data_IF_332085734747
#
_entry.id   IF_332085734747
#
_cell.length_a   1.000
_cell.length_b   1.000
_cell.length_c   1.000
_cell.angle_alpha   90.00
_cell.angle_beta   90.00
_cell.angle_gamma   90.00
#
_symmetry.space_group_name_H-M   'P 1'
#
loop_
_entity.id
_entity.type
_entity.pdbx_description
1 polymer ?
#
# COMPACT_ATOMS: atom_id res chain seq x y z
N UNK A 1 -72.59 61.22 -21.54
CA UNK A 1 -71.58 60.51 -21.65
C UNK A 1 -71.03 59.52 -20.92
N UNK A 2 -71.38 58.72 -20.43
CA UNK A 2 -70.45 57.81 -19.26
C UNK A 2 -70.93 56.34 -20.08
N UNK A 3 -69.38 55.67 -20.01
CA UNK A 3 -69.62 54.38 -20.47
C UNK A 3 -68.50 53.94 -20.37
N UNK A 4 -68.48 52.80 -19.31
CA UNK A 4 -67.31 51.80 -18.53
C UNK A 4 -66.47 50.85 -19.51
N UNK A 5 -65.25 50.72 -18.89
CA UNK A 5 -64.75 49.47 -19.46
C UNK A 5 -65.10 48.26 -19.64
N UNK A 6 -64.88 47.82 -20.55
CA UNK A 6 -65.12 46.03 -20.60
C UNK A 6 -63.56 45.47 -20.48
N UNK A 7 -63.78 43.95 -20.11
CA UNK A 7 -62.62 43.34 -19.58
C UNK A 7 -62.63 42.45 -20.63
N UNK A 8 -61.18 41.73 -21.14
CA UNK A 8 -61.13 40.92 -22.13
C UNK A 8 -61.04 39.48 -21.44
N UNK A 9 -62.24 38.19 -22.22
CA UNK A 9 -61.77 37.26 -21.70
C UNK A 9 -60.81 36.36 -21.13
N UNK A 10 -60.20 35.40 -20.63
CA UNK A 10 -59.16 34.87 -20.39
C UNK A 10 -59.79 33.61 -21.53
N UNK A 11 -58.04 32.96 -22.32
CA UNK A 11 -58.61 32.27 -23.27
C UNK A 11 -57.69 30.57 -22.11
N UNK A 12 -58.55 29.85 -22.25
CA UNK A 12 -58.13 28.47 -21.58
C UNK A 12 -57.32 27.65 -22.32
N UNK A 13 -56.02 28.21 -21.97
CA UNK A 13 -54.46 27.22 -22.40
C UNK A 13 -54.57 25.45 -22.54
N UNK A 14 -55.30 24.34 -22.84
CA UNK A 14 -55.16 23.46 -23.08
C UNK A 14 -54.03 22.89 -22.66
N UNK A 15 -53.56 22.44 -21.94
CA UNK A 15 -52.13 21.50 -21.95
C UNK A 15 -52.12 20.19 -22.67
N UNK A 16 -50.95 20.26 -23.67
CA UNK A 16 -51.00 19.19 -24.32
C UNK A 16 -49.46 18.59 -23.46
N UNK A 17 -50.43 16.97 -22.83
CA UNK A 17 -49.33 16.49 -21.99
C UNK A 17 -48.41 15.49 -23.32
N UNK A 18 -47.51 15.92 -23.17
CA UNK A 18 -46.17 14.77 -23.71
C UNK A 18 -45.91 14.25 -22.73
N UNK A 19 -46.17 12.26 -23.18
CA UNK A 19 -45.22 11.73 -22.51
C UNK A 19 -44.10 11.85 -22.24
N UNK A 20 -43.89 11.44 -20.64
CA UNK A 20 -42.72 11.87 -20.42
C UNK A 20 -41.61 10.67 -20.48
N UNK A 21 -40.76 10.68 -21.68
CA UNK A 21 -39.92 9.64 -21.62
C UNK A 21 -38.89 9.24 -20.28
N UNK A 22 -39.33 8.56 -19.72
CA UNK A 22 -38.24 8.18 -19.03
C UNK A 22 -36.80 7.77 -19.48
N UNK A 23 -35.91 8.65 -19.78
CA UNK A 23 -34.41 8.10 -20.28
C UNK A 23 -34.23 7.21 -19.23
N UNK A 24 -33.92 6.27 -18.92
CA UNK A 24 -33.03 5.73 -18.44
C UNK A 24 -31.80 5.96 -18.43
N UNK A 25 -30.98 7.12 -18.09
CA UNK A 25 -29.52 7.40 -18.32
C UNK A 25 -28.87 6.17 -17.64
N UNK A 26 -28.71 5.58 -18.29
CA UNK A 26 -27.49 4.36 -18.01
C UNK A 26 -26.26 5.03 -17.42
N UNK A 27 -25.70 4.81 -16.20
CA UNK A 27 -24.64 5.43 -15.38
C UNK A 27 -23.70 5.21 -16.98
N UNK A 28 -23.24 5.77 -17.14
CA UNK A 28 -21.15 5.23 -18.03
C UNK A 28 -20.84 4.01 -17.79
N UNK A 29 -20.88 3.46 -18.53
CA UNK A 29 -20.14 2.04 -18.67
C UNK A 29 -18.35 2.48 -17.79
N UNK A 30 -17.88 1.75 -16.99
CA UNK A 30 -16.78 2.04 -15.93
C UNK A 30 -15.36 1.25 -17.35
N UNK A 31 -14.19 1.87 -17.51
CA UNK A 31 -13.55 1.86 -17.82
C UNK A 31 -12.69 0.73 -18.02
N UNK A 32 -11.90 0.43 -18.61
CA UNK A 32 -10.65 -1.15 -18.21
C UNK A 32 -9.62 -0.36 -17.44
N UNK A 33 -9.21 -0.97 -16.55
CA UNK A 33 -8.43 -0.85 -15.58
C UNK A 33 -9.00 0.04 -14.24
N UNK A 34 -10.34 0.37 -14.16
CA UNK A 34 -11.14 0.84 -12.83
C UNK A 34 -10.69 -0.86 -12.13
N UNK A 35 -10.78 0.15 -10.79
CA UNK A 35 -11.10 -0.95 -9.74
C UNK A 35 -12.36 -0.98 -8.92
N UNK A 36 -12.96 -2.16 -8.64
CA UNK A 36 -14.31 -2.01 -7.86
C UNK A 36 -14.10 -3.16 -6.82
N UNK A 37 -15.24 -2.97 -5.89
CA UNK A 37 -15.48 -4.00 -5.14
C UNK A 37 -16.61 -4.33 -5.47
N UNK A 38 -17.03 -5.79 -5.25
CA UNK A 38 -18.25 -6.49 -5.25
C UNK A 38 -18.48 -7.56 -3.84
N UNK A 39 -19.17 -7.46 -3.18
CA UNK A 39 -19.69 -8.02 -1.59
C UNK A 39 -18.21 -8.46 -0.80
N UNK A 40 -17.73 -7.03 -0.91
CA UNK A 40 -16.01 -7.18 -0.10
C UNK A 40 -14.82 -8.13 -0.49
N UNK A 41 -14.52 -8.16 -2.15
CA UNK A 41 -13.83 -8.44 -2.83
C UNK A 41 -13.47 -7.55 -3.60
N UNK A 42 -12.39 -7.39 -3.89
CA UNK A 42 -11.67 -6.73 -5.31
C UNK A 42 -11.17 -7.06 -5.96
N UNK A 43 -11.59 -6.09 -7.12
CA UNK A 43 -11.23 -6.63 -8.48
C UNK A 43 -10.74 -5.11 -9.13
N UNK A 44 -10.09 -5.63 -10.42
CA UNK A 44 -9.56 -5.17 -11.62
C UNK A 44 -10.81 -5.45 -12.77
N UNK A 45 -11.26 -3.99 -13.61
CA UNK A 45 -11.76 -4.40 -14.89
C UNK A 45 -10.64 -4.74 -16.08
N UNK A 46 -10.68 -5.86 -16.61
CA UNK A 46 -9.69 -5.92 -18.22
C UNK A 46 -10.94 -6.44 -18.91
N UNK A 47 -12.24 -5.95 -18.93
CA UNK A 47 -13.05 -6.01 -20.20
C UNK A 47 -14.30 -5.38 -20.11
N UNK A 48 -14.69 -4.67 -20.96
CA UNK A 48 -15.98 -4.31 -21.27
C UNK A 48 -16.83 -4.20 -22.10
N UNK A 49 -17.92 -5.43 -22.67
CA UNK A 49 -18.02 -5.53 -23.55
C UNK A 49 -19.32 -6.58 -23.86
N UNK A 50 -20.49 -6.96 -24.87
CA UNK A 50 -21.15 -7.86 -25.41
C UNK A 50 -19.39 -9.32 -25.32
N UNK A 51 -20.28 -10.35 -24.97
CA UNK A 51 -19.80 -11.72 -25.10
C UNK A 51 -20.95 -12.44 -25.89
N UNK A 52 -19.59 -12.77 -26.76
CA UNK A 52 -20.88 -13.80 -27.55
C UNK A 52 -21.42 -14.69 -27.05
N UNK A 53 -22.19 -15.26 -27.59
CA UNK A 53 -23.62 -16.13 -27.19
C UNK A 53 -24.70 -15.82 -26.25
N UNK A 54 -24.61 -14.71 -25.49
CA UNK A 54 -25.18 -13.80 -24.60
C UNK A 54 -25.86 -12.66 -24.74
N UNK A 55 -26.06 -12.24 -23.90
CA UNK A 55 -27.27 -10.74 -24.42
C UNK A 55 -26.80 -9.52 -23.39
N UNK A 56 -26.77 -8.23 -23.57
CA UNK A 56 -26.00 -7.22 -22.96
C UNK A 56 -24.39 -7.32 -22.68
N UNK A 57 -23.92 -6.36 -21.96
CA UNK A 57 -23.12 -5.68 -21.46
C UNK A 57 -22.23 -6.96 -20.34
N UNK A 58 -21.29 -6.96 -20.51
CA UNK A 58 -20.26 -7.65 -19.57
C UNK A 58 -19.08 -7.34 -18.98
N UNK A 59 -18.83 -7.20 -17.64
CA UNK A 59 -17.36 -6.61 -17.14
C UNK A 59 -16.10 -8.25 -16.89
N UNK A 60 -16.00 -8.05 -17.68
CA UNK A 60 -14.56 -8.68 -17.34
C UNK A 60 -13.69 -8.52 -16.23
N UNK A 61 -13.63 -9.74 -15.41
CA UNK A 61 -13.04 -8.71 -13.92
C UNK A 61 -11.85 -9.77 -13.90
N UNK A 62 -10.52 -9.06 -13.27
CA UNK A 62 -9.36 -10.00 -12.41
C UNK A 62 -9.40 -9.73 -10.95
N UNK A 63 -10.04 -10.84 -10.20
CA UNK A 63 -10.15 -10.83 -8.80
C UNK A 63 -9.05 -10.63 -8.28
N UNK A 64 -8.50 -9.76 -7.13
CA UNK A 64 -7.46 -9.85 -6.29
C UNK A 64 -7.13 -11.33 -5.55
N UNK A 65 -7.97 -11.71 -5.39
CA UNK A 65 -8.17 -12.97 -4.67
C UNK A 65 -8.50 -14.00 -5.74
N UNK A 66 -7.50 -15.05 -6.60
CA UNK A 66 -7.79 -15.99 -7.32
C UNK A 66 -9.01 -16.88 -7.10
N UNK A 67 -8.92 -17.32 -5.62
CA UNK A 67 -9.84 -18.62 -5.55
C UNK A 67 -11.14 -17.80 -5.75
N UNK A 68 -11.33 -16.79 -6.55
CA UNK A 68 -12.72 -16.37 -6.79
C UNK A 68 -13.12 -16.06 -8.31
N UNK A 69 -11.78 -16.35 -8.84
CA UNK A 69 -11.96 -16.61 -10.08
C UNK A 69 -12.27 -17.70 -10.86
N UNK A 70 -13.04 -18.03 -12.21
CA UNK A 70 -12.88 -19.22 -12.77
C UNK A 70 -12.79 -19.34 -14.36
N UNK A 71 -11.46 -18.67 -14.79
CA UNK A 71 -11.09 -18.63 -16.26
C UNK A 71 -10.06 -17.12 -16.60
N UNK A 72 -9.41 -17.67 -17.21
CA UNK A 72 -8.22 -16.43 -18.00
C UNK A 72 -8.82 -15.51 -18.93
N UNK A 73 -10.23 -15.26 -18.85
CA UNK A 73 -10.94 -14.43 -20.06
C UNK A 73 -11.30 -15.15 -21.23
N UNK A 74 -11.01 -16.27 -21.17
CA UNK A 74 -11.53 -16.90 -22.60
C UNK A 74 -13.50 -17.89 -22.21
N UNK A 75 -14.05 -17.57 -23.38
CA UNK A 75 -15.08 -18.18 -23.49
C UNK A 75 -15.37 -18.66 -24.68
N UNK A 76 -15.62 -19.77 -24.71
CA UNK A 76 -16.01 -20.89 -26.22
C UNK A 76 -14.90 -20.51 -27.47
N UNK A 77 -13.86 -20.65 -26.95
CA UNK A 77 -12.17 -20.71 -27.47
C UNK A 77 -11.78 -19.35 -27.90
N UNK A 78 -12.38 -18.15 -27.56
CA UNK A 78 -11.97 -16.85 -27.81
C UNK A 78 -11.95 -15.73 -26.70
N UNK A 79 -10.70 -15.14 -26.56
CA UNK A 79 -9.75 -14.69 -25.92
C UNK A 79 -10.69 -13.48 -25.61
N UNK A 80 -11.21 -12.76 -24.39
CA UNK A 80 -11.04 -11.58 -24.16
C UNK A 80 -10.81 -10.74 -23.13
N UNK A 81 -10.10 -11.14 -22.36
CA UNK A 81 -9.09 -10.25 -21.51
C UNK A 81 -8.15 -11.66 -21.11
N UNK A 82 -7.36 -11.09 -20.05
CA UNK A 82 -5.78 -12.50 -19.87
C UNK A 82 -5.89 -11.62 -18.12
N UNK A 83 -5.31 -12.66 -17.66
CA UNK A 83 -5.06 -12.33 -15.81
C UNK A 83 -3.72 -12.57 -15.61
N UNK A 84 -3.42 -11.74 -14.50
CA UNK A 84 -2.14 -11.48 -14.66
C UNK A 84 -1.91 -12.56 -13.19
N UNK A 85 -2.48 -12.99 -12.88
CA UNK A 85 -2.78 -14.15 -12.05
C UNK A 85 -3.52 -15.66 -12.62
N UNK A 86 -3.63 -16.62 -13.19
CA UNK A 86 -3.71 -17.83 -13.85
C UNK A 86 -5.67 -17.74 -12.65
N UNK A 87 -6.47 -17.95 -13.73
CA UNK A 87 -7.90 -18.37 -13.23
C UNK A 87 -8.79 -17.06 -12.41
N UNK A 88 -8.22 -16.09 -12.12
CA UNK A 88 -8.21 -15.33 -11.43
C UNK A 88 -9.69 -14.44 -12.14
N UNK A 89 -9.95 -14.38 -13.62
CA UNK A 89 -10.69 -13.58 -14.04
C UNK A 89 -12.25 -14.32 -13.74
N UNK A 90 -13.14 -13.35 -13.92
CA UNK A 90 -14.80 -13.58 -14.05
C UNK A 90 -15.18 -12.25 -15.05
N UNK A 91 -16.61 -12.96 -15.34
CA UNK A 91 -17.50 -12.05 -16.16
C UNK A 91 -18.73 -12.22 -15.22
N UNK A 92 -18.76 -10.71 -15.50
CA UNK A 92 -20.08 -10.53 -14.16
C UNK A 92 -20.84 -9.40 -14.97
N UNK A 93 -22.15 -8.95 -14.33
CA UNK A 93 -22.74 -7.96 -14.79
C UNK A 93 -22.59 -7.05 -14.10
N UNK A 94 -22.76 -5.61 -14.91
CA UNK A 94 -22.64 -4.30 -14.12
C UNK A 94 -24.05 -4.76 -13.12
N UNK A 95 -23.79 -4.30 -11.94
CA UNK A 95 -25.09 -4.38 -11.06
C UNK A 95 -24.83 -3.34 -9.94
N UNK A 96 -25.94 -2.57 -9.42
CA UNK A 96 -26.03 -1.51 -8.28
C UNK A 96 -25.04 -2.24 -6.96
N UNK A 97 -24.86 -2.50 -6.91
CA UNK A 97 -23.75 -3.90 -6.00
C UNK A 97 -22.36 -3.80 -5.89
N UNK A 98 -22.16 -3.25 -6.89
CA UNK A 98 -20.33 -2.76 -7.45
C UNK A 98 -20.23 -1.44 -6.94
N UNK A 99 -19.33 -1.79 -6.06
CA UNK A 99 -18.69 -0.24 -5.54
C UNK A 99 -17.47 0.00 -6.74
N UNK A 100 -18.06 1.20 -6.36
CA UNK A 100 -16.52 1.90 -7.35
C UNK A 100 -15.44 2.79 -6.58
N UNK A 101 -15.80 2.93 -5.42
CA UNK A 101 -15.02 3.51 -4.58
C UNK A 101 -15.30 4.83 -4.17
N UNK A 102 -14.45 5.65 -3.31
CA UNK A 102 -14.80 7.24 -3.15
C UNK A 102 -13.61 7.69 -2.90
N UNK A 103 -13.92 9.31 -2.64
CA UNK A 103 -12.60 10.50 -3.09
C UNK A 103 -11.90 10.16 -1.34
N UNK A 104 -10.13 10.07 -1.74
CA UNK A 104 -9.55 10.56 -0.55
C UNK A 104 -10.09 10.99 0.72
N UNK A 105 -10.67 12.23 0.77
CA UNK A 105 -11.32 12.66 1.38
C UNK A 105 -12.73 12.91 2.00
N UNK A 106 -13.39 12.22 1.32
CA UNK A 106 -14.51 11.43 1.52
C UNK A 106 -14.15 10.58 2.20
N UNK A 107 -13.23 9.24 2.13
CA UNK A 107 -13.00 7.69 2.84
C UNK A 107 -12.16 8.55 4.47
N UNK A 108 -11.49 9.88 4.58
CA UNK A 108 -11.07 10.43 5.33
C UNK A 108 -11.95 10.78 6.67
N UNK A 109 -12.98 11.63 5.88
CA UNK A 109 -14.35 12.06 6.45
C UNK A 109 -14.91 11.10 7.34
N UNK A 110 -15.22 10.02 6.09
CA UNK A 110 -15.79 8.89 6.96
C UNK A 110 -15.41 7.72 7.73
N UNK A 111 -13.90 7.64 7.76
CA UNK A 111 -13.68 6.75 8.78
C UNK A 111 -13.18 7.65 9.70
N UNK A 112 -12.88 9.08 9.79
CA UNK A 112 -12.12 9.82 11.30
C UNK A 112 -13.42 10.89 11.52
N UNK A 113 -14.63 11.10 10.68
CA UNK A 113 -15.51 12.11 11.68
C UNK A 113 -16.29 11.38 12.06
N UNK A 114 -17.14 10.43 10.90
CA UNK A 114 -18.64 9.70 11.10
C UNK A 114 -18.56 8.46 12.14
N UNK A 115 -17.22 7.59 11.85
CA UNK A 115 -17.18 6.98 13.16
C UNK A 115 -16.98 7.42 14.41
N UNK A 116 -16.91 9.03 14.54
CA UNK A 116 -16.83 9.17 15.86
C UNK A 116 -18.19 9.74 16.61
N UNK A 117 -19.00 9.88 14.97
CA UNK A 117 -20.51 10.24 15.49
C UNK A 117 -21.14 8.68 15.87
N UNK A 118 -20.85 7.82 15.75
CA UNK A 118 -21.47 6.35 15.97
C UNK A 118 -21.71 5.78 17.15
N UNK A 119 -21.56 6.79 18.49
CA UNK A 119 -21.50 6.68 19.52
C UNK A 119 -22.99 7.59 20.34
N UNK A 120 -23.58 8.35 19.43
CA UNK A 120 -24.94 9.40 19.94
C UNK A 120 -25.84 9.41 19.12
N UNK A 121 -26.85 8.94 19.55
CA UNK A 121 -27.94 9.24 18.61
C UNK A 121 -28.10 10.79 18.57
N UNK A 122 -28.47 11.71 17.28
CA UNK A 122 -28.84 12.98 17.57
C UNK A 122 -29.97 13.50 18.49
N UNK A 123 -30.03 13.92 19.68
CA UNK A 123 -30.98 14.25 20.80
C UNK A 123 -31.22 15.54 19.39
N UNK A 124 -32.46 15.26 19.37
CA UNK A 124 -33.36 16.64 18.91
C UNK A 124 -33.90 17.23 19.99
N UNK A 125 -33.55 18.32 20.28
CA UNK A 125 -33.90 19.13 21.25
C UNK A 125 -34.91 20.42 20.55
N UNK A 126 -36.36 19.83 21.24
CA UNK A 126 -37.63 20.78 21.02
C UNK A 126 -37.21 21.72 21.83
N UNK A 127 -37.34 23.16 21.36
CA UNK A 127 -37.71 24.37 22.14
C UNK A 127 -38.75 25.24 21.23
N UNK A 128 -39.68 25.27 22.70
CA UNK A 128 -41.10 26.09 21.97
C UNK A 128 -42.07 26.03 21.93
N UNK A 129 -42.70 26.18 23.07
CA UNK A 129 -44.81 26.09 22.83
C UNK A 129 -45.05 27.22 22.21
N UNK A 130 -44.83 27.26 20.15
CA UNK A 130 -45.57 28.07 20.05
C UNK A 130 -45.82 27.52 18.10
N UNK A 131 -46.66 26.86 17.18
CA UNK A 131 -46.47 26.98 16.05
C UNK A 131 -45.48 27.22 15.18
N UNK A 132 -44.65 26.47 15.16
CA UNK A 132 -44.00 26.34 13.50
C UNK A 132 -43.53 27.44 12.92
N UNK A 133 -42.22 27.98 12.96
CA UNK A 133 -41.64 27.96 12.10
C UNK A 133 -40.01 28.66 11.83
N UNK A 134 -39.02 27.87 11.40
CA UNK A 134 -37.52 28.32 11.30
C UNK A 134 -36.82 26.82 12.07
N UNK A 135 -36.71 26.18 11.30
CA UNK A 135 -35.28 25.00 11.37
C UNK A 135 -34.61 25.37 10.91
N UNK A 136 -33.14 26.05 11.57
CA UNK A 136 -31.92 26.66 11.39
C UNK A 136 -30.90 25.35 12.15
N UNK A 137 -30.50 24.65 10.67
CA UNK A 137 -29.54 24.09 10.64
C UNK A 137 -28.45 24.78 10.88
N UNK A 138 -27.99 24.71 12.21
CA UNK A 138 -26.38 25.74 12.33
C UNK A 138 -25.38 24.23 12.01
N UNK A 139 -24.89 24.58 10.68
CA UNK A 139 -23.88 23.89 10.04
C UNK A 139 -22.82 23.88 10.85
N UNK A 140 -22.69 22.61 11.97
CA UNK A 140 -21.67 22.60 13.35
C UNK A 140 -20.73 22.78 12.65
N UNK A 141 -20.23 23.49 11.70
CA UNK A 141 -18.64 23.39 10.87
C UNK A 141 -17.52 23.32 12.29
N UNK A 142 -17.53 24.06 13.23
CA UNK A 142 -16.67 24.22 14.41
C UNK A 142 -16.66 22.98 15.26
N UNK A 143 -17.39 21.71 15.15
CA UNK A 143 -17.24 20.79 15.58
C UNK A 143 -16.59 20.07 14.49
N UNK A 144 -16.46 19.85 13.55
CA UNK A 144 -16.16 19.26 12.37
C UNK A 144 -14.56 19.81 12.36
N UNK A 145 -14.19 20.92 12.61
CA UNK A 145 -12.70 21.43 12.85
C UNK A 145 -12.72 21.41 14.66
N UNK A 146 -12.98 21.30 15.37
CA UNK A 146 -12.41 20.66 16.10
C UNK A 146 -11.94 19.30 16.21
N UNK A 147 -12.70 18.79 15.60
CA UNK A 147 -12.88 16.88 15.49
C UNK A 147 -11.64 16.61 14.30
N UNK A 148 -11.19 17.75 13.40
CA UNK A 148 -10.37 17.76 12.57
C UNK A 148 -8.76 18.18 13.15
N UNK A 149 -9.09 19.07 14.36
CA UNK A 149 -7.68 19.57 15.25
C UNK A 149 -7.32 17.88 15.73
N UNK A 150 -8.20 16.86 15.85
CA UNK A 150 -7.23 15.35 16.27
C UNK A 150 -7.05 15.14 15.20
N UNK A 151 -7.19 14.65 13.78
CA UNK A 151 -6.85 14.40 12.27
C UNK A 151 -5.60 15.18 12.42
N UNK A 152 -5.26 16.24 12.39
CA UNK A 152 -4.03 17.45 12.03
C UNK A 152 -3.43 17.18 13.08
N UNK A 153 -3.43 16.11 14.05
CA UNK A 153 -2.28 15.80 15.02
C UNK A 153 -1.76 14.10 14.51
N UNK A 154 -2.65 14.01 13.54
CA UNK A 154 -2.41 12.10 12.80
C UNK A 154 -1.23 12.41 12.02
N UNK A 155 0.08 12.53 12.32
CA UNK A 155 1.43 12.38 10.94
C UNK A 155 1.54 10.79 10.69
N UNK A 156 0.34 9.87 10.91
CA UNK A 156 -0.30 8.56 10.22
C UNK A 156 -1.59 8.55 10.09
N UNK A 157 -1.81 8.38 8.53
CA UNK A 157 -3.16 8.91 8.11
C UNK A 157 -3.40 7.00 7.77
N UNK A 158 -4.21 6.04 8.07
CA UNK A 158 -4.56 5.13 7.56
C UNK A 158 -5.57 5.00 7.23
N UNK A 159 -6.10 4.68 5.66
CA UNK A 159 -7.76 4.43 5.23
C UNK A 159 -7.50 3.36 4.41
N UNK A 160 -6.74 1.90 5.14
CA UNK A 160 -6.61 0.76 4.71
C UNK A 160 -8.30 0.32 4.29
N UNK A 161 -8.55 -0.64 3.55
CA UNK A 161 -9.42 -0.56 3.42
C UNK A 161 -11.13 0.05 3.41
N UNK A 162 -10.75 1.42 3.26
CA UNK A 162 -11.66 2.41 2.77
C UNK A 162 -12.02 2.78 1.48
N UNK A 163 -11.63 1.89 0.09
CA UNK A 163 -12.36 1.71 -0.92
C UNK A 163 -11.95 3.29 -1.32
N UNK A 164 -10.43 4.05 -0.98
CA UNK A 164 -10.20 4.40 -1.89
C UNK A 164 -10.33 4.41 -3.82
N UNK A 165 -10.81 5.59 -4.46
CA UNK A 165 -10.25 5.09 -5.67
C UNK A 165 -9.85 6.28 -6.49
N UNK A 166 -10.25 7.40 -6.04
CA UNK A 166 -10.10 8.98 -6.55
C UNK A 166 -9.29 10.09 -5.60
N UNK A 167 -8.42 10.79 -6.46
CA UNK A 167 -7.98 12.24 -5.57
C UNK A 167 -8.71 13.06 -5.46
N UNK A 168 -9.02 14.02 -4.71
CA UNK A 168 -9.81 14.84 -4.97
C UNK A 168 -9.32 16.12 -5.86
N UNK A 169 -9.96 17.00 -5.87
CA UNK A 169 -10.00 18.37 -6.61
C UNK A 169 -8.54 19.06 -6.16
N UNK A 170 -8.10 19.64 -6.55
CA UNK A 170 -6.88 20.39 -6.42
C UNK A 170 -6.86 21.37 -5.38
N UNK A 171 -6.12 21.14 -4.42
CA UNK A 171 -5.83 22.05 -3.09
C UNK A 171 -7.05 21.59 -2.13
N UNK A 172 -7.82 21.07 -2.69
CA UNK A 172 -9.18 20.42 -0.85
C UNK A 172 -8.45 19.36 -0.15
N UNK A 173 -7.49 18.65 -0.22
CA UNK A 173 -6.99 18.04 0.77
C UNK A 173 -6.29 18.98 1.64
N UNK A 174 -5.57 19.88 1.40
CA UNK A 174 -5.02 20.94 1.46
C UNK A 174 -5.75 22.13 2.28
N UNK A 175 -6.68 22.38 1.63
CA UNK A 175 -7.59 23.58 2.85
C UNK A 175 -8.09 22.84 4.19
N UNK A 176 -8.83 21.43 3.66
CA UNK A 176 -9.47 20.63 4.65
C UNK A 176 -8.53 19.96 5.87
N UNK A 177 -7.62 20.19 5.89
CA UNK A 177 -6.15 19.36 6.83
C UNK A 177 -5.09 20.63 6.65
N UNK A 178 -5.12 21.48 7.75
CA UNK A 178 -4.49 22.64 7.80
C UNK A 178 -3.22 22.20 8.86
N UNK A 179 -2.16 22.84 8.61
CA UNK A 179 -0.88 22.57 9.98
C UNK A 179 -1.02 22.94 11.24
N UNK A 180 -0.72 22.61 12.44
CA UNK A 180 -0.99 23.61 13.52
C UNK A 180 0.46 24.12 13.74
N UNK A 181 1.33 24.34 12.69
CA UNK A 181 2.40 25.22 12.97
C UNK A 181 2.34 26.79 13.03
N UNK A 182 2.27 27.38 14.83
CA UNK A 182 2.45 28.56 14.51
C UNK A 182 3.38 29.37 13.25
N UNK A 183 3.04 29.92 12.59
CA UNK A 183 4.16 30.59 11.28
C UNK A 183 4.72 31.67 12.20
N UNK A 184 6.04 31.46 12.66
CA UNK A 184 7.14 32.46 13.08
C UNK A 184 7.04 33.13 11.61
N UNK A 185 6.63 34.44 11.69
CA UNK A 185 6.94 35.42 10.14
C UNK A 185 8.19 35.35 10.06
N UNK A 186 8.53 34.08 8.92
CA UNK A 186 9.84 34.20 8.24
C UNK A 186 9.78 35.49 7.08
N UNK A 187 11.10 35.86 7.51
CA UNK A 187 11.39 37.32 7.19
C UNK A 187 11.55 37.61 5.67
N UNK A 188 10.93 36.26 5.00
CA UNK A 188 11.44 36.42 3.36
C UNK A 188 10.10 35.89 2.88
N UNK A 189 9.70 36.68 1.52
CA UNK A 189 8.54 36.52 0.94
C UNK A 189 7.79 35.04 0.64
N UNK A 190 7.32 33.81 1.62
CA UNK A 190 6.89 32.57 1.42
C UNK A 190 5.22 32.62 0.86
N UNK A 191 5.30 32.47 -0.55
CA UNK A 191 3.59 32.67 -0.84
C UNK A 191 2.94 32.07 0.12
N UNK A 192 1.17 33.16 -0.32
CA UNK A 192 0.48 33.04 0.77
C UNK A 192 -0.02 31.18 0.36
N UNK A 193 0.21 30.28 -0.76
CA UNK A 193 0.46 29.00 -0.62
C UNK A 193 0.55 28.05 0.30
N UNK A 194 1.60 28.57 1.16
CA UNK A 194 2.82 27.36 2.34
C UNK A 194 1.70 27.21 3.58
N UNK A 195 1.06 28.20 3.87
CA UNK A 195 0.14 27.97 5.19
C UNK A 195 -1.04 27.22 5.64
N UNK A 196 -1.03 26.15 4.44
CA UNK A 196 -2.28 25.23 4.73
C UNK A 196 -1.40 23.67 4.48
N UNK A 197 -0.72 23.55 4.56
CA UNK A 197 -0.09 21.74 4.16
C UNK A 197 -0.56 21.11 5.47
N UNK A 198 -1.08 20.34 5.01
CA UNK A 198 -0.81 19.41 6.24
C UNK A 198 0.26 18.50 7.11
N UNK A 199 0.04 18.20 8.12
CA UNK A 199 1.38 17.13 9.21
C UNK A 199 1.26 16.56 8.42
N UNK A 200 0.88 15.36 7.89
CA UNK A 200 0.66 13.52 7.51
C UNK A 200 1.87 13.75 7.32
N UNK A 201 2.69 12.85 7.86
CA UNK A 201 4.20 12.10 7.41
C UNK A 201 4.31 10.76 6.93
N UNK A 202 2.76 9.68 7.47
CA UNK A 202 2.62 8.36 6.38
C UNK A 202 1.28 8.71 6.46
N UNK A 203 0.83 7.44 5.23
CA UNK A 203 -0.37 7.74 4.20
C UNK A 203 -0.65 6.02 4.70
N UNK A 204 -0.96 5.52 5.17
CA UNK A 204 -1.41 4.14 4.03
C UNK A 204 -2.86 4.02 3.54
N UNK A 205 -2.87 3.73 2.39
CA UNK A 205 -3.92 3.30 1.34
C UNK A 205 -4.15 1.75 0.68
N UNK A 206 -3.51 0.90 2.00
CA UNK A 206 -3.24 -0.52 1.45
C UNK A 206 -4.87 -0.98 1.02
N UNK A 207 -5.11 -2.12 0.18
CA UNK A 207 -6.23 -2.91 0.07
C UNK A 207 -7.37 -1.78 -0.67
N UNK A 208 -7.02 -0.45 -1.26
CA UNK A 208 -7.83 0.37 -2.10
C UNK A 208 -8.29 0.02 -3.22
N UNK A 209 -8.80 0.98 -4.03
CA UNK A 209 -9.69 0.49 -5.02
C UNK A 209 -8.76 1.70 -6.18
N UNK A 210 -7.93 2.40 -5.70
CA UNK A 210 -6.59 3.43 -6.66
C UNK A 210 -6.67 2.44 -7.67
N UNK A 211 -6.45 3.00 -9.18
CA UNK A 211 -6.23 2.55 -10.38
C UNK A 211 -5.00 2.65 -11.06
N UNK A 212 -4.26 3.79 -10.34
CA UNK A 212 -3.16 4.14 -11.16
C UNK A 212 -2.06 4.89 -10.44
N UNK A 213 -0.74 4.88 -10.42
CA UNK A 213 -0.01 5.92 -9.84
C UNK A 213 -0.38 7.47 -10.01
N UNK A 214 -0.77 7.47 -11.27
CA UNK A 214 -1.09 9.34 -11.43
C UNK A 214 -2.29 9.45 -10.64
N UNK A 215 -3.55 9.01 -9.70
CA UNK A 215 -3.93 9.43 -8.96
C UNK A 215 -3.52 9.34 -7.13
N UNK A 216 -2.19 8.14 -6.96
CA UNK A 216 -1.54 8.31 -5.83
C UNK A 216 -0.30 9.62 -6.09
N UNK A 217 0.31 10.35 -7.13
CA UNK A 217 0.45 11.18 -7.57
C UNK A 217 -0.19 12.55 -6.79
N UNK A 218 -1.40 12.82 -7.79
CA UNK A 218 -2.45 13.72 -7.05
C UNK A 218 -2.61 13.58 -5.44
N UNK A 219 -3.19 13.21 -5.20
CA UNK A 219 -3.18 12.74 -3.48
C UNK A 219 -1.70 13.29 -2.78
N UNK A 220 -0.51 12.48 -3.44
CA UNK A 220 0.77 13.11 -2.79
C UNK A 220 1.43 14.28 -2.79
N UNK A 221 0.37 15.11 -3.94
CA UNK A 221 1.04 16.24 -3.92
C UNK A 221 0.37 17.60 -3.15
N UNK A 222 -0.67 16.91 -2.36
CA UNK A 222 -1.50 17.71 -1.54
C UNK A 222 -0.62 17.56 0.37
N UNK A 223 0.11 16.44 0.05
CA UNK A 223 0.62 16.47 1.70
C UNK A 223 2.36 16.40 1.69
N UNK A 224 2.92 17.58 1.55
CA UNK A 224 4.26 18.21 1.43
C UNK A 224 5.41 17.78 2.25
N UNK A 225 4.79 16.81 3.36
CA UNK A 225 5.28 16.69 4.47
C UNK A 225 5.78 14.71 4.47
N UNK A 226 5.03 14.40 2.89
CA UNK A 226 5.00 12.62 3.09
C UNK A 226 6.46 12.09 3.24
N UNK A 227 6.32 11.63 4.18
CA UNK A 227 7.93 10.81 4.22
C UNK A 227 7.13 8.67 4.15
N UNK A 228 6.42 8.27 4.26
CA UNK A 228 6.03 7.11 4.10
C UNK A 228 4.73 6.99 3.83
N UNK A 229 4.92 5.73 2.64
CA UNK A 229 3.16 5.89 2.07
C UNK A 229 3.27 3.86 1.73
N UNK A 230 2.31 3.40 2.36
CA UNK A 230 1.78 2.15 2.26
C UNK A 230 0.82 2.02 1.43
N UNK A 231 1.18 1.14 0.13
CA UNK A 231 0.16 0.65 -1.24
C UNK A 231 -0.07 -0.95 -1.28
N UNK A 232 0.26 -1.59 -0.16
CA UNK A 232 -0.01 -2.80 0.06
C UNK A 232 -1.15 -3.77 -0.82
N UNK A 233 -1.36 -4.40 -1.04
CA UNK A 233 -2.36 -5.34 -2.09
C UNK A 233 -3.69 -4.16 -3.13
N UNK A 234 -2.63 -3.60 -3.80
CA UNK A 234 -2.81 -2.44 -4.50
C UNK A 234 -2.71 -3.01 -5.78
N UNK A 235 -3.42 -2.85 -7.11
CA UNK A 235 -3.33 -2.85 -8.82
C UNK A 235 -3.31 -1.93 -9.34
N UNK A 236 -1.59 -1.00 -9.48
CA UNK A 236 -1.35 0.07 -9.73
C UNK A 236 -1.24 -0.38 -11.26
N UNK A 237 -1.74 0.85 -12.25
CA UNK A 237 -1.28 0.74 -13.73
C UNK A 237 0.19 1.50 -13.65
N UNK A 238 0.67 1.55 -14.31
CA UNK A 238 1.95 3.16 -14.38
C UNK A 238 1.37 4.31 -14.82
N UNK A 239 2.53 5.09 -14.79
CA UNK A 239 2.10 6.69 -15.10
C UNK A 239 1.45 6.54 -16.54
N UNK A 240 0.99 7.67 -16.72
CA UNK A 240 -0.13 7.76 -17.86
C UNK A 240 1.12 8.85 -18.24
N UNK A 241 1.53 9.62 -17.10
CA UNK A 241 2.45 11.27 -17.71
C UNK A 241 3.89 11.05 -16.17
N UNK A 242 4.70 11.20 -16.75
CA UNK A 242 6.24 11.31 -15.60
C UNK A 242 5.40 12.77 -15.22
N UNK A 243 4.91 13.53 -15.90
CA UNK A 243 4.70 14.93 -15.31
C UNK A 243 3.88 15.23 -14.09
N UNK A 244 2.98 14.12 -14.27
CA UNK A 244 1.76 14.31 -12.74
C UNK A 244 2.76 13.97 -11.92
N UNK A 245 3.66 12.76 -11.83
CA UNK A 245 4.49 12.56 -10.39
C UNK A 245 5.63 14.03 -10.26
N UNK A 246 5.52 14.82 -11.33
CA UNK A 246 6.19 16.24 -10.80
C UNK A 246 6.30 16.71 -9.70
N UNK A 247 7.26 16.63 -8.59
CA UNK A 247 7.26 16.87 -6.72
C UNK A 247 6.07 16.10 -6.33
N UNK A 248 5.90 15.53 -6.58
CA UNK A 248 4.80 14.33 -5.59
C UNK A 248 5.33 13.71 -4.67
N UNK A 249 6.56 13.52 -4.84
CA UNK A 249 7.30 12.10 -4.08
C UNK A 249 8.56 12.63 -3.63
N UNK A 250 8.91 14.15 -3.52
CA UNK A 250 10.48 14.64 -3.13
C UNK A 250 10.86 14.34 -1.63
N UNK A 251 9.48 14.05 -0.59
CA UNK A 251 9.96 13.77 0.38
C UNK A 251 9.98 12.15 1.35
N UNK A 252 9.46 11.45 0.31
CA UNK A 252 9.16 9.82 0.49
C UNK A 252 10.76 9.37 0.95
N UNK A 253 10.65 8.58 1.73
CA UNK A 253 11.93 7.57 2.59
C UNK A 253 11.77 6.65 2.51
N UNK A 254 10.23 5.97 2.80
CA UNK A 254 9.94 4.69 3.11
C UNK A 254 8.03 4.27 1.84
N UNK A 255 8.19 2.74 1.16
CA UNK A 255 7.63 2.65 0.20
C UNK A 255 6.98 1.09 0.89
N UNK A 256 6.27 1.19 0.78
CA UNK A 256 5.28 -0.43 0.61
C UNK A 256 4.55 -0.93 -0.64
N UNK A 257 4.73 -1.77 -1.14
CA UNK A 257 4.56 -2.49 -2.29
C UNK A 257 3.89 -3.76 -2.31
N UNK A 258 3.84 -4.27 -1.12
CA UNK A 258 3.94 -5.72 -0.75
C UNK A 258 2.05 -6.12 -1.17
N UNK A 259 2.34 -7.40 -2.18
CA UNK A 259 1.61 -7.98 -2.74
C UNK A 259 0.73 -7.26 -3.45
N UNK A 260 1.59 -6.69 -4.43
CA UNK A 260 1.11 -5.48 -5.68
C UNK A 260 1.22 -6.17 -6.77
N UNK A 261 1.71 -7.09 -6.89
CA UNK A 261 2.17 -7.75 -8.50
C UNK A 261 3.19 -6.94 -9.42
N UNK A 262 3.66 -5.89 -8.32
CA UNK A 262 4.53 -5.06 -9.31
C UNK A 262 5.74 -5.82 -9.70
N UNK A 263 6.33 -5.97 -10.53
CA UNK A 263 7.38 -5.83 -11.14
C UNK A 263 8.85 -5.57 -10.79
N UNK A 264 10.36 -5.62 -10.62
CA UNK A 264 11.17 -5.19 -9.97
C UNK A 264 11.46 -4.21 -11.06
N UNK A 265 10.98 -3.89 -12.66
CA UNK A 265 11.35 -3.29 -13.32
C UNK A 265 10.54 -2.61 -13.07
N UNK A 266 9.12 -2.63 -13.10
CA UNK A 266 8.32 -1.15 -12.58
C UNK A 266 8.82 -0.68 -11.28
N UNK A 267 9.06 -1.31 -10.39
CA UNK A 267 9.65 -0.30 -9.27
C UNK A 267 10.59 0.53 -9.36
N UNK A 268 11.74 -0.33 -10.35
CA UNK A 268 13.03 0.86 -10.53
C UNK A 268 12.78 1.77 -11.54
N UNK A 269 11.27 2.11 -11.97
CA UNK A 269 11.25 3.22 -12.96
C UNK A 269 9.94 4.14 -12.20
N UNK A 270 9.11 3.36 -11.14
CA UNK A 270 8.72 4.66 -10.02
C UNK A 270 9.87 4.73 -9.42
N UNK A 271 10.50 4.32 -8.94
CA UNK A 271 11.97 5.12 -7.63
C UNK A 271 12.31 6.26 -8.38
N UNK A 272 12.72 6.18 -9.62
CA UNK A 272 12.97 7.80 -10.47
C UNK A 272 12.67 9.10 -9.58
N UNK A 273 11.41 8.54 -9.59
CA UNK A 273 10.83 9.80 -8.81
C UNK A 273 10.77 9.95 -7.49
N UNK A 274 11.34 9.52 -6.72
CA UNK A 274 11.69 9.44 -5.40
C UNK A 274 12.89 9.56 -4.62
N UNK A 275 13.29 10.38 -5.25
CA UNK A 275 15.18 10.95 -4.84
C UNK A 275 15.70 10.95 -3.64
N UNK A 276 14.97 10.56 -2.75
CA UNK A 276 15.19 10.12 -1.08
C UNK A 276 15.08 9.38 -0.45
N UNK A 277 14.36 8.50 -1.58
CA UNK A 277 13.96 6.69 -0.90
C UNK A 277 14.84 5.92 -0.21
N UNK A 278 14.92 5.98 0.97
CA UNK A 278 15.87 5.03 1.59
C UNK A 278 14.85 3.34 1.92
N UNK A 279 13.77 3.16 1.87
CA UNK A 279 13.09 1.92 2.39
C UNK A 279 12.12 1.60 1.27
N UNK A 280 12.50 0.58 0.48
CA UNK A 280 11.30 -0.42 -0.29
C UNK A 280 10.59 -1.93 0.15
N UNK A 281 9.46 -1.94 0.57
CA UNK A 281 8.91 -3.06 0.58
C UNK A 281 8.23 -3.28 -0.91
N UNK A 282 8.78 -5.01 -1.23
CA UNK A 282 8.43 -5.52 -2.59
C UNK A 282 8.07 -7.24 -2.21
N UNK A 283 7.56 -7.33 -0.70
CA UNK A 283 7.25 -8.74 -0.14
C UNK A 283 5.77 -9.17 -1.18
N UNK A 284 5.62 -10.62 -1.64
CA UNK A 284 4.72 -11.30 -1.72
C UNK A 284 4.30 -10.89 -3.08
N UNK A 285 5.15 -10.31 -3.86
CA UNK A 285 4.62 -9.99 -5.03
C UNK A 285 5.26 -10.80 -6.23
N UNK A 286 5.21 -12.13 -5.98
CA UNK A 286 5.60 -13.26 -6.60
C UNK A 286 7.30 -13.45 -7.93
N UNK A 287 7.67 -12.45 -7.42
CA UNK A 287 9.29 -12.10 -8.19
C UNK A 287 9.59 -13.63 -8.26
N UNK A 288 10.13 -13.56 -9.34
CA UNK A 288 11.20 -15.15 -9.62
C UNK A 288 12.49 -14.72 -10.45
N UNK A 289 12.82 -13.23 -10.84
CA UNK A 289 13.66 -12.85 -10.84
C UNK A 289 13.64 -11.26 -11.11
N UNK A 290 14.98 -10.40 -10.56
CA UNK A 290 15.31 -9.54 -10.28
C UNK A 290 15.96 -8.57 -11.30
N UNK A 291 16.84 -9.73 -12.12
CA UNK A 291 17.84 -9.06 -12.88
C UNK A 291 16.69 -7.93 -13.99
N UNK A 292 16.98 -6.85 -13.89
CA UNK A 292 16.21 -5.74 -15.06
C UNK A 292 16.38 -6.02 -16.20
N UNK A 293 15.28 -5.67 -17.19
CA UNK A 293 15.96 -5.30 -18.63
C UNK A 293 16.97 -4.28 -19.18
N UNK A 294 16.63 -2.96 -18.10
CA UNK A 294 17.44 -1.97 -17.38
C UNK A 294 17.10 -1.13 -16.32
N UNK A 295 18.68 -0.53 -15.92
CA UNK A 295 18.07 -0.05 -14.69
C UNK A 295 18.56 1.71 -15.77
N UNK A 296 17.45 2.43 -14.71
CA UNK A 296 17.65 4.17 -15.13
C UNK A 296 19.24 4.43 -15.38
N UNK A 297 18.91 5.58 -16.05
CA UNK A 297 20.34 6.10 -16.56
C UNK A 297 20.50 7.49 -16.11
N UNK A 298 20.81 8.27 -15.24
CA UNK A 298 21.96 7.60 -14.41
C UNK A 298 21.07 7.12 -13.32
N UNK A 299 21.81 5.97 -12.81
CA UNK A 299 20.97 5.41 -11.37
C UNK A 299 21.82 5.71 -9.96
N UNK A 300 21.66 6.48 -9.73
CA UNK A 300 21.82 6.93 -8.32
C UNK A 300 20.61 6.68 -7.12
N UNK A 301 20.72 5.31 -6.57
CA UNK A 301 19.68 4.98 -5.57
C UNK A 301 20.26 5.63 -4.12
N UNK A 302 18.73 6.29 -3.44
CA UNK A 302 19.56 6.11 -1.89
C UNK A 302 18.77 4.95 -1.15
N UNK A 303 18.82 3.96 -1.43
CA UNK A 303 17.87 2.55 -0.83
C UNK A 303 18.64 2.28 -0.07
N UNK A 304 18.79 2.20 1.02
CA UNK A 304 19.34 1.80 2.26
C UNK A 304 18.84 -0.09 2.57
N UNK A 305 17.44 0.03 2.12
CA UNK A 305 16.84 -0.96 3.04
C UNK A 305 15.69 -1.96 1.83
N UNK A 306 16.00 -2.92 1.61
CA UNK A 306 15.22 -3.68 0.38
C UNK A 306 14.52 -4.94 0.95
N UNK A 307 13.59 -5.36 1.04
CA UNK A 307 12.51 -6.33 1.72
C UNK A 307 12.33 -7.06 0.65
N UNK A 308 12.39 -8.17 0.62
CA UNK A 308 12.26 -8.91 -0.57
C UNK A 308 11.20 -10.35 -0.37
N UNK A 309 10.40 -10.43 1.37
CA UNK A 309 10.16 -11.39 1.88
C UNK A 309 8.59 -11.94 1.11
N UNK A 310 8.66 -12.98 0.56
CA UNK A 310 7.38 -14.42 0.39
C UNK A 310 7.55 -14.14 -1.23
N UNK A 311 8.51 -13.55 -1.95
CA UNK A 311 9.10 -14.02 -3.34
C UNK A 311 8.95 -15.51 -3.74
N UNK A 312 9.54 -15.47 -5.29
CA UNK A 312 9.84 -16.99 -5.79
C UNK A 312 11.21 -16.63 -6.19
N UNK A 313 12.23 -16.30 -5.46
CA UNK A 313 13.50 -16.23 -6.01
C UNK A 313 14.13 -17.04 -5.30
N UNK A 314 15.06 -18.03 -6.40
CA UNK A 314 15.10 -19.28 -6.54
C UNK A 314 16.88 -19.09 -6.67
N UNK A 315 17.39 -18.12 -7.60
CA UNK A 315 18.62 -17.62 -8.33
C UNK A 315 19.45 -16.74 -6.90
N UNK A 316 20.52 -16.73 -6.52
CA UNK A 316 20.92 -15.77 -5.50
C UNK A 316 22.13 -15.07 -6.61
N UNK A 317 22.31 -15.48 -7.38
CA UNK A 317 23.22 -14.74 -8.47
C UNK A 317 22.66 -13.73 -9.32
N UNK A 318 21.28 -14.16 -9.68
CA UNK A 318 20.42 -13.09 -10.18
C UNK A 318 20.22 -11.79 -9.23
N UNK A 319 20.25 -12.33 -7.93
CA UNK A 319 19.78 -11.39 -6.99
C UNK A 319 20.83 -10.40 -6.82
N UNK A 320 21.86 -11.60 -6.40
CA UNK A 320 23.29 -10.23 -6.57
C UNK A 320 23.82 -9.21 -7.36
N UNK A 321 23.19 -9.45 -9.09
CA UNK A 321 23.44 -9.14 -10.27
C UNK A 321 22.48 -7.68 -10.03
N UNK A 322 21.39 -7.91 -9.77
CA UNK A 322 20.28 -7.05 -9.39
C UNK A 322 20.36 -6.45 -8.78
N UNK A 323 20.82 -6.23 -7.26
CA UNK A 323 21.15 -5.36 -6.29
C UNK A 323 22.59 -4.82 -6.48
N UNK A 324 23.54 -4.98 -7.14
CA UNK A 324 25.06 -4.49 -7.25
C UNK A 324 24.98 -2.84 -7.50
N UNK A 325 24.29 -2.45 -8.71
CA UNK A 325 24.12 -0.76 -8.09
C UNK A 325 23.57 0.04 -6.90
N UNK A 326 22.65 -0.76 -5.94
CA UNK A 326 22.67 -0.09 -4.92
C UNK A 326 23.25 -0.24 -4.32
N UNK A 327 24.48 1.07 -4.17
CA UNK A 327 25.79 0.96 -3.77
C UNK A 327 25.63 1.34 -1.94
N UNK A 328 24.48 2.11 -1.94
CA UNK A 328 24.04 2.30 -0.09
C UNK A 328 23.29 0.99 0.86
N UNK A 329 22.75 0.00 -0.04
CA UNK A 329 22.48 -0.68 0.60
C UNK A 329 22.91 -1.76 1.58
N UNK A 330 22.61 -1.25 3.05
CA UNK A 330 22.69 -2.28 4.27
C UNK A 330 21.61 -2.78 4.53
N UNK A 331 20.41 -3.50 4.43
CA UNK A 331 19.91 -4.12 4.83
C UNK A 331 18.57 -5.21 3.33
N UNK A 332 19.54 -6.14 3.58
CA UNK A 332 18.26 -7.14 2.72
C UNK A 332 18.03 -8.42 3.19
N UNK A 333 16.30 -8.48 2.56
CA UNK A 333 15.33 -9.37 3.64
C UNK A 333 14.78 -9.97 2.20
N UNK A 334 15.41 -11.40 2.87
CA UNK A 334 15.00 -12.48 1.51
C UNK A 334 13.82 -13.70 2.46
N UNK A 335 13.76 -13.31 3.38
CA UNK A 335 12.82 -14.48 3.74
C UNK A 335 11.98 -15.12 2.91
N UNK A 336 11.22 -16.55 3.32
CA UNK A 336 10.41 -17.13 2.82
C UNK A 336 10.70 -17.16 0.61
N UNK A 337 11.72 -17.35 0.74
CA UNK A 337 11.92 -17.23 -0.72
C UNK A 337 12.65 -18.74 -1.16
N UNK A 338 12.50 -19.07 -2.27
CA UNK A 338 12.91 -20.55 -2.45
C UNK A 338 14.50 -20.93 -3.03
N UNK A 339 15.24 -20.37 -2.14
CA UNK A 339 17.05 -19.87 -2.06
C UNK A 339 17.28 -21.25 -1.62
N UNK A 340 17.03 -22.29 -2.70
CA UNK A 340 18.23 -23.28 -1.92
C UNK A 340 19.72 -23.91 -2.02
N UNK A 341 20.14 -23.20 -2.65
CA UNK A 341 22.01 -23.17 -2.86
C UNK A 341 22.66 -21.53 -2.91
N UNK A 342 23.87 -21.22 -2.35
CA UNK A 342 24.36 -20.34 -2.24
C UNK A 342 25.71 -20.48 -3.29
N UNK A 343 25.70 -20.18 -4.16
CA UNK A 343 27.12 -21.25 -5.23
C UNK A 343 28.10 -20.43 -4.30
N UNK A 344 29.48 -21.43 -4.25
CA UNK A 344 30.67 -20.57 -3.79
C UNK A 344 31.24 -19.76 -4.83
N UNK A 345 31.91 -18.68 -4.72
CA UNK A 345 32.81 -17.71 -5.88
C UNK A 345 34.10 -18.47 -5.80
N UNK A 346 34.29 -19.22 -6.55
CA UNK A 346 35.37 -19.72 -7.12
C UNK A 346 36.30 -19.03 -8.05
N UNK A 347 37.12 -18.53 -7.40
CA UNK A 347 38.25 -16.92 -8.44
C UNK A 347 38.86 -17.75 -9.71
N UNK A 348 38.22 -19.20 -9.92
CA UNK A 348 38.55 -20.04 -11.06
C UNK A 348 37.40 -20.20 -12.54
N UNK A 349 35.74 -19.92 -11.56
CA UNK A 349 35.17 -19.70 -12.36
C UNK A 349 34.75 -18.00 -12.91
N UNK A 350 34.51 -17.62 -14.28
CA UNK A 350 34.13 -17.09 -14.66
C UNK A 350 32.76 -15.91 -14.01
N UNK A 351 32.47 -15.68 -12.81
CA UNK A 351 31.06 -15.24 -12.09
C UNK A 351 31.61 -13.67 -12.21
N UNK A 352 31.21 -13.38 -13.39
CA UNK A 352 30.77 -11.84 -13.87
C UNK A 352 29.85 -11.08 -13.06
N UNK A 353 29.70 -11.38 -11.26
CA UNK A 353 28.86 -10.85 -10.95
C UNK A 353 29.74 -10.29 -9.42
N UNK A 354 29.65 -9.23 -9.04
CA UNK A 354 30.34 -8.25 -8.21
C UNK A 354 29.36 -8.57 -7.29
N UNK A 355 30.67 -9.07 -5.64
CA UNK A 355 29.96 -8.93 -4.69
C UNK A 355 29.67 -7.32 -3.94
N UNK A 356 28.35 -8.05 -3.00
CA UNK A 356 27.99 -7.03 -2.35
C UNK A 356 28.36 -6.61 -0.68
N UNK A 357 29.65 -5.57 -0.97
CA UNK A 357 30.24 -4.95 0.16
C UNK A 357 29.37 -4.27 1.23
N UNK A 358 28.62 -3.71 0.70
CA UNK A 358 27.97 -2.83 1.43
C UNK A 358 26.50 -3.33 2.38
N UNK A 359 26.09 -4.69 1.88
CA UNK A 359 24.93 -5.30 2.80
C UNK A 359 25.80 -5.94 4.02
N UNK A 360 25.38 -5.23 5.44
CA UNK A 360 25.37 -5.29 6.70
C UNK A 360 24.65 -6.62 7.17
N UNK A 361 23.49 -6.55 6.76
CA UNK A 361 22.72 -7.49 7.15
C UNK A 361 21.38 -8.05 6.51
N UNK A 362 21.32 -9.27 6.63
CA UNK A 362 20.49 -10.08 5.78
C UNK A 362 20.04 -11.03 6.48
N UNK A 363 18.47 -10.85 5.82
CA UNK A 363 17.58 -12.23 6.75
C UNK A 363 16.87 -13.45 5.96
N UNK A 364 17.35 -14.62 6.04
CA UNK A 364 17.15 -15.36 5.64
C UNK A 364 16.10 -16.64 6.01
N UNK A 365 14.69 -16.15 6.68
CA UNK A 365 14.06 -16.87 7.41
C UNK A 365 13.37 -17.68 6.34
N UNK A 366 13.14 -18.92 6.98
CA UNK A 366 12.25 -19.91 6.11
C UNK A 366 12.94 -20.14 4.46
N UNK A 367 13.75 -20.23 4.50
CA UNK A 367 14.68 -20.26 3.00
C UNK A 367 15.24 -21.87 3.07
N UNK A 368 14.97 -21.83 1.95
CA UNK A 368 15.60 -23.51 1.21
C UNK A 368 16.71 -24.18 1.40
N UNK A 369 17.51 -23.24 2.30
CA UNK A 369 19.11 -23.19 2.29
C UNK A 369 18.95 -24.94 3.49
N UNK A 370 19.63 -25.49 2.60
CA UNK A 370 20.17 -27.11 3.21
C UNK A 370 21.51 -27.06 3.84
N UNK A 371 22.78 -26.51 3.46
CA UNK A 371 23.75 -26.64 3.28
C UNK A 371 24.74 -25.97 4.12
N UNK A 372 25.62 -26.09 5.09
CA UNK A 372 26.49 -25.15 5.57
C UNK A 372 27.27 -24.73 4.42
N UNK A 373 27.33 -25.07 3.28
CA UNK A 373 28.77 -24.49 2.23
C UNK A 373 28.15 -23.08 1.58
N UNK A 374 26.70 -23.27 1.64
CA UNK A 374 25.65 -22.28 1.00
C UNK A 374 26.18 -20.75 2.21
N UNK A 375 26.22 -21.08 3.27
CA UNK A 375 26.02 -20.20 4.29
C UNK A 375 27.73 -20.00 4.64
N UNK A 376 29.24 -20.80 4.69
CA UNK A 376 29.93 -20.42 4.08
C UNK A 376 30.45 -19.67 3.15
N UNK A 377 29.60 -19.86 1.90
CA UNK A 377 29.26 -19.00 0.68
C UNK A 377 29.50 -17.61 0.77
N UNK A 378 28.42 -17.38 2.02
CA UNK A 378 28.24 -15.88 1.96
C UNK A 378 29.43 -14.75 2.10
N UNK A 379 30.32 -15.67 2.91
CA UNK A 379 31.31 -14.71 3.08
C UNK A 379 32.09 -14.49 2.19
N UNK A 380 31.97 -14.65 0.50
CA UNK A 380 32.59 -14.25 -0.42
C UNK A 380 31.57 -13.44 -1.24
N UNK A 381 30.52 -13.34 -1.20
CA UNK A 381 29.19 -12.50 -1.80
C UNK A 381 29.19 -10.97 -0.95
N UNK A 382 29.30 -11.49 0.74
CA UNK A 382 29.00 -10.36 1.18
C UNK A 382 29.83 -10.33 2.38
N UNK A 383 31.05 -9.88 1.91
CA UNK A 383 32.21 -9.60 2.98
C UNK A 383 32.04 -8.44 3.88
N UNK A 384 31.02 -7.75 4.10
CA UNK A 384 30.80 -6.82 5.02
C UNK A 384 29.82 -7.14 6.05
N UNK A 385 29.48 -8.42 5.87
CA UNK A 385 27.66 -8.57 6.45
C UNK A 385 28.54 -8.85 8.22
N UNK A 386 27.26 -8.06 9.00
CA UNK A 386 27.42 -7.84 10.13
C UNK A 386 26.63 -8.83 11.00
N UNK A 387 24.93 -9.24 10.89
CA UNK A 387 24.22 -9.81 11.18
C UNK A 387 23.56 -10.30 9.86
N UNK A 388 23.08 -11.93 10.52
CA UNK A 388 22.15 -12.61 9.67
C UNK A 388 21.45 -13.14 10.66
N UNK A 389 20.54 -13.58 9.52
CA UNK A 389 19.00 -14.14 10.74
C UNK A 389 19.02 -15.22 9.54
N UNK A 390 18.81 -16.41 10.41
CA UNK A 390 18.76 -17.61 9.61
C UNK A 390 17.73 -18.25 11.04
N UNK A 391 16.21 -18.50 10.65
CA UNK A 391 14.97 -19.64 11.47
C UNK A 391 14.57 -20.78 9.85
N UNK A 392 14.15 -21.91 10.42
CA UNK A 392 12.88 -22.03 9.58
C UNK A 392 13.61 -22.51 8.39
N UNK A 393 14.84 -23.13 7.98
CA UNK A 393 15.85 -23.39 7.41
C UNK A 393 16.17 -24.64 7.09
N UNK A 394 15.63 -25.98 6.46
CA UNK A 394 16.64 -27.30 6.67
C UNK A 394 17.32 -27.60 7.59
N UNK A 395 18.54 -26.74 7.34
CA UNK A 395 19.78 -26.92 8.55
C UNK A 395 19.67 -26.73 9.69
N UNK A 396 18.31 -25.79 10.26
CA UNK A 396 18.61 -25.37 11.83
C UNK A 396 17.31 -26.29 12.13
N UNK A 397 16.76 -27.30 11.52
CA UNK A 397 15.18 -27.88 11.87
C UNK A 397 16.06 -29.21 12.47
N UNK A 398 17.06 -29.80 11.45
CA UNK A 398 17.33 -31.39 11.66
C UNK A 398 18.61 -31.44 12.53
N UNK A 399 19.33 -30.70 13.44
CA UNK A 399 19.75 -30.57 14.26
C UNK A 399 19.68 -30.03 15.62
N UNK A 400 19.72 -30.58 16.87
CA UNK A 400 19.76 -30.32 18.06
C UNK A 400 20.96 -29.38 18.47
N UNK A 401 21.22 -28.31 17.66
CA UNK A 401 22.13 -27.88 17.68
C UNK A 401 21.57 -26.72 18.80
N UNK A 402 22.10 -27.42 20.35
CA UNK A 402 22.42 -26.28 21.60
C UNK A 402 24.07 -25.15 21.01
N UNK A 403 23.55 -23.84 20.26
CA UNK A 403 24.22 -23.30 20.41
C UNK A 403 23.80 -22.13 21.87
N UNK A 404 23.94 -21.97 22.73
CA UNK A 404 24.28 -21.04 23.59
C UNK A 404 24.81 -19.92 23.07
N UNK A 405 24.60 -18.53 22.71
CA UNK A 405 25.66 -17.77 22.58
C UNK A 405 27.00 -17.67 22.27
N UNK A 406 27.60 -18.26 21.11
CA UNK A 406 28.45 -18.77 20.55
C UNK A 406 29.19 -18.35 19.50
N UNK A 407 30.68 -17.77 18.79
CA UNK A 407 31.26 -17.56 17.43
C UNK A 407 31.01 -19.35 16.89
N UNK A 408 30.80 -19.56 15.77
CA UNK A 408 30.87 -20.34 15.46
C UNK A 408 32.60 -20.65 14.71
N UNK A 409 33.16 -22.02 15.32
CA UNK A 409 34.20 -21.70 15.11
C UNK A 409 34.98 -21.99 13.36
N UNK A 410 34.48 -21.45 12.67
CA UNK A 410 35.16 -21.30 11.05
C UNK A 410 34.58 -19.31 10.43
N UNK A 411 34.07 -19.43 11.28
CA UNK A 411 33.24 -18.00 11.29
C UNK A 411 33.28 -17.18 12.42
N UNK A 412 34.87 -16.75 12.66
CA UNK A 412 35.39 -15.46 13.67
C UNK A 412 34.40 -13.76 13.79
N UNK A 413 33.87 -13.79 12.42
CA UNK A 413 33.40 -12.18 12.75
C UNK A 413 32.13 -12.13 11.91
N UNK A 414 31.34 -13.12 12.80
CA UNK A 414 29.89 -13.19 12.94
C UNK A 414 28.83 -13.08 14.65
N UNK A 415 28.32 -12.22 14.70
CA UNK A 415 27.29 -12.27 15.71
C UNK A 415 26.15 -13.22 15.44
N UNK A 416 25.88 -14.21 15.53
CA UNK A 416 24.79 -15.43 15.24
C UNK A 416 23.55 -15.17 16.20
N UNK A 417 22.50 -13.99 16.00
CA UNK A 417 21.69 -14.75 16.63
C UNK A 417 20.83 -15.69 16.34
N UNK A 418 21.03 -16.48 16.58
CA UNK A 418 19.72 -17.87 16.12
C UNK A 418 18.59 -18.08 17.14
N UNK A 419 17.25 -17.07 17.08
CA UNK A 419 16.42 -17.09 17.76
C UNK A 419 15.93 -18.67 18.06
N UNK A 420 16.20 -19.93 18.26
CA UNK A 420 15.47 -21.04 18.54
C UNK A 420 14.28 -20.49 19.23
N UNK A 421 13.05 -20.12 18.78
CA UNK A 421 12.15 -20.33 19.51
C UNK A 421 11.31 -21.46 19.65
N UNK A 422 11.79 -22.08 20.63
CA UNK A 422 11.14 -23.14 21.47
C UNK A 422 9.62 -23.23 21.49
N UNK A 423 8.44 -23.92 20.66
CA UNK A 423 7.52 -24.13 21.28
C UNK A 423 7.32 -25.76 21.76
N UNK A 424 7.27 -26.18 23.40
CA UNK A 424 7.20 -26.97 23.58
C UNK A 424 5.58 -27.09 24.43
N UNK A 425 5.09 -27.91 23.33
CA UNK A 425 3.50 -27.94 24.09
C UNK A 425 3.01 -28.95 23.08
N UNK A 426 2.23 -30.56 23.23
CA UNK A 426 1.41 -31.11 22.60
C UNK A 426 0.81 -30.59 22.03
N UNK A 427 0.49 -31.17 20.61
CA UNK A 427 -0.07 -31.29 19.79
C UNK A 427 -0.96 -32.31 19.57
N UNK A 428 -2.48 -32.04 19.76
CA UNK A 428 -3.51 -32.99 19.83
C UNK A 428 -4.41 -31.89 18.55
N UNK A 429 -5.49 -33.01 18.03
CA UNK A 429 -5.94 -32.46 16.88
C UNK A 429 -7.47 -32.28 16.84
N UNK A 430 -7.43 -31.00 16.21
CA UNK A 430 -8.80 -30.51 16.10
C UNK A 430 -9.32 -29.52 15.20
N UNK A 431 -10.04 -28.78 14.55
CA UNK A 431 -10.35 -28.05 13.92
C UNK A 431 -9.83 -26.40 13.23
N UNK A 432 -9.12 -26.47 12.20
CA UNK A 432 -8.83 -25.61 11.06
C UNK A 432 -10.14 -24.77 11.34
N UNK A 433 -9.49 -23.13 12.35
CA UNK A 433 -10.21 -22.01 11.97
C UNK A 433 -8.87 -21.24 11.57
N UNK A 434 -9.28 -20.67 10.61
CA UNK A 434 -7.95 -19.67 9.68
C UNK A 434 -8.76 -18.20 10.78
N UNK A 435 -7.50 -18.15 11.80
CA UNK A 435 -7.44 -16.75 12.10
C UNK A 435 -6.12 -15.70 11.70
N UNK A 436 -6.38 -14.69 10.53
CA UNK A 436 -5.43 -13.72 10.30
C UNK A 436 -4.95 -12.83 11.77
N UNK A 437 -3.71 -13.23 11.57
CA UNK A 437 -3.09 -12.21 12.85
C UNK A 437 -2.33 -11.34 12.25
N UNK A 438 -2.35 -10.15 12.16
CA UNK A 438 -2.10 -8.17 11.86
C UNK A 438 -0.76 -8.43 12.45
N UNK A 439 0.08 -8.42 12.11
CA UNK A 439 1.43 -7.90 12.66
C UNK A 439 1.08 -6.35 12.46
N UNK A 440 1.32 -6.63 14.21
CA UNK A 440 1.51 -4.41 14.57
C UNK A 440 2.27 -5.25 15.92
N UNK A 441 3.50 -5.13 16.27
CA UNK A 441 3.54 -4.32 17.87
C UNK A 441 5.38 -4.95 17.23
N UNK A 442 5.95 -4.03 16.99
CA UNK A 442 7.59 -3.68 17.39
C UNK A 442 7.55 -2.88 19.01
N UNK A 443 7.67 -3.84 19.60
CA UNK A 443 8.02 -3.16 21.09
C UNK A 443 9.48 -2.99 21.22
N UNK A 444 10.17 -1.72 20.80
CA UNK A 444 11.44 -0.89 21.57
C UNK A 444 11.35 -1.32 23.14
N UNK A 445 12.40 -2.10 23.71
CA UNK A 445 12.73 -2.08 24.68
C UNK A 445 13.67 -1.15 24.82
N UNK A 446 13.58 0.05 25.95
CA UNK A 446 14.10 1.38 26.35
C UNK A 446 15.65 0.24 26.85
N UNK A 447 16.79 1.09 26.75
CA UNK A 447 18.15 0.43 27.56
C UNK A 447 18.05 1.32 28.55
N UNK A 448 18.12 0.65 30.09
CA UNK A 448 18.51 1.26 30.98
C UNK A 448 19.64 1.19 31.24
N UNK A 449 20.59 2.16 31.86
CA UNK A 449 21.71 2.38 32.59
C UNK A 449 22.10 1.54 33.69
N UNK A 450 23.01 0.47 33.52
CA UNK A 450 23.30 -0.07 35.29
C UNK A 450 24.08 0.26 36.17
N UNK A 451 23.50 1.02 36.89
CA UNK A 451 24.09 1.33 38.50
C UNK A 451 24.86 0.30 38.92
N UNK A 452 26.25 1.35 39.19
CA UNK A 452 27.14 0.03 40.00
C UNK A 452 26.87 -0.04 41.77
N UNK A 453 27.25 -1.23 42.50
CA UNK A 453 26.65 -1.73 43.97
C UNK A 453 28.32 -0.84 44.45
N UNK A 454 27.37 -0.60 45.30
CA UNK A 454 29.20 -0.35 46.15
C UNK A 454 29.51 -1.84 47.11
N UNK A 455 30.65 -1.44 47.02
CA UNK A 455 31.65 -2.31 47.65
C UNK A 455 31.09 -2.75 49.59
N UNK A 456 30.77 -3.70 50.26
CA UNK A 456 31.09 -3.44 51.55
C UNK A 456 31.61 -4.36 52.43
N UNK A 457 32.56 -3.69 52.94
CA UNK A 457 33.44 -3.76 53.64
C UNK A 457 33.26 -4.97 55.18
N UNK A 458 34.19 -5.84 54.78
CA UNK A 458 34.25 -6.74 56.38
C UNK A 458 35.77 -6.91 56.35
N UNK A 459 36.35 -6.76 57.44
CA UNK A 459 37.58 -6.49 58.51
C UNK A 459 38.82 -6.26 57.86
#
# INVERSE_FOLDING_TARGET
MSGRPHAPRAHSVTSVIFPEVKVKMSSPLPSVGTRLCLHKHLATIRYVGEVDGTKGTWLGVEWDDPSRGKHDGIKDGKQYFSCLVPNAGSFIRPVPAIDYGRSFLQALTEKYIEAFHGAEKPEVVVLGSSNGAIQVEAVDLDKIRQKFAKVERLREISLDKENVSSADPEGLIRTKCPSNHPSTPSRCGAREADKHATDAKGVDLSYSLIPSWDVIALIARELPLLERLALNNDRLQAFSSAFLATNAFQGLTELELNATLMTWQEMLDVVTLMPILKQVEMGYNRLTKLLPARYPDPFDSGIEVVNLDGNQLSDWTDVCRALAPFTRLNRLILSTNPLSTIPTRDGSSNTDVQPLPQVKHLALLSAGISTWESVDALNSWLPGLESLSLSGTPLVEGKSLNFRNGTHPRCPNWTYMATICHRTGPVSPCSRQYTHQSSSTYRRRAVLPLFRRPRALQD
#
